data_IF_280650236053
#
_entry.id   IF_280650236053
#
_cell.length_a   1.000
_cell.length_b   1.000
_cell.length_c   1.000
_cell.angle_alpha   90.00
_cell.angle_beta   90.00
_cell.angle_gamma   90.00
#
_symmetry.space_group_name_H-M   'P 1'
#
loop_
_entity.id
_entity.type
_entity.pdbx_description
1 polymer ?
#
# COMPACT_ATOMS: atom_id res chain seq x y z
N UNK A 1 42.82 -9.85 -11.17
CA UNK A 1 42.10 -9.05 -12.20
C UNK A 1 40.78 -8.52 -11.05
N UNK A 2 40.77 -7.13 -10.70
CA UNK A 2 40.09 -6.71 -10.14
C UNK A 2 39.19 -5.95 -11.04
N UNK A 3 37.99 -6.82 -11.25
CA UNK A 3 36.80 -5.90 -12.13
C UNK A 3 36.54 -5.16 -10.93
N UNK A 4 36.14 -3.91 -11.68
CA UNK A 4 35.45 -3.09 -11.31
C UNK A 4 33.67 -2.99 -11.04
N UNK A 5 33.65 -2.73 -9.83
CA UNK A 5 32.24 -3.07 -9.68
C UNK A 5 31.07 -2.51 -10.74
N UNK A 6 30.44 -3.05 -11.15
CA UNK A 6 29.52 -2.85 -12.26
C UNK A 6 28.64 -1.68 -11.79
N UNK A 7 28.92 -0.47 -12.62
CA UNK A 7 27.90 0.55 -11.79
C UNK A 7 26.45 0.31 -11.72
N UNK A 8 25.80 0.88 -10.82
CA UNK A 8 24.81 0.47 -9.92
C UNK A 8 23.60 1.28 -10.61
N UNK A 9 23.41 2.16 -11.30
CA UNK A 9 23.14 3.64 -11.92
C UNK A 9 22.61 4.55 -10.94
N UNK A 10 22.94 4.06 -10.03
CA UNK A 10 22.43 5.83 -8.85
C UNK A 10 23.95 5.87 -8.52
N UNK A 11 24.41 7.33 -9.10
CA UNK A 11 25.34 8.06 -9.11
C UNK A 11 25.78 8.44 -7.13
N UNK A 12 24.96 8.56 -6.57
CA UNK A 12 25.07 8.34 -4.64
C UNK A 12 25.04 7.02 -4.27
N UNK A 13 24.87 5.90 -4.93
CA UNK A 13 25.26 4.23 -4.36
C UNK A 13 26.49 4.39 -4.90
N UNK A 14 26.87 4.52 -6.43
CA UNK A 14 28.32 4.79 -6.68
C UNK A 14 29.35 4.93 -6.29
N UNK A 15 28.76 6.11 -5.13
CA UNK A 15 29.87 6.83 -4.61
C UNK A 15 30.14 6.28 -3.62
N UNK A 16 28.88 5.71 -2.98
CA UNK A 16 29.05 4.90 -1.43
C UNK A 16 30.07 3.78 -1.91
N UNK A 17 29.82 2.65 -2.26
CA UNK A 17 30.81 2.01 -3.18
C UNK A 17 32.17 2.10 -3.48
N UNK A 18 32.10 2.99 -4.23
CA UNK A 18 33.62 3.63 -4.30
C UNK A 18 33.98 3.78 -3.04
N UNK A 19 33.50 4.18 -2.05
CA UNK A 19 34.01 4.82 -0.93
C UNK A 19 34.86 3.67 0.05
N UNK A 20 34.20 1.70 -0.68
CA UNK A 20 34.73 0.75 0.44
C UNK A 20 36.48 0.43 -0.30
N UNK A 21 36.92 0.96 -1.63
CA UNK A 21 38.00 0.96 -2.23
C UNK A 21 39.12 1.17 -1.13
N UNK A 22 38.99 2.38 -0.29
CA UNK A 22 39.62 2.82 0.99
C UNK A 22 40.04 1.66 1.58
N UNK A 23 39.27 1.03 1.99
CA UNK A 23 39.45 -0.58 3.26
C UNK A 23 40.95 -0.84 3.03
N UNK A 24 41.70 -1.36 1.27
CA UNK A 24 42.67 -1.72 1.52
C UNK A 24 44.30 -1.00 1.91
N UNK A 25 43.93 0.52 2.13
CA UNK A 25 45.11 1.36 2.55
C UNK A 25 44.89 1.49 4.15
N UNK A 26 43.61 1.14 4.74
CA UNK A 26 43.52 1.78 5.71
C UNK A 26 43.79 0.36 6.85
N UNK A 27 44.32 0.93 8.45
CA UNK A 27 44.35 -0.26 9.04
C UNK A 27 43.12 -0.91 9.45
N UNK A 28 42.61 -2.81 9.69
CA UNK A 28 41.63 -3.01 10.27
C UNK A 28 40.77 -2.59 11.17
N UNK A 29 41.61 -1.80 12.27
CA UNK A 29 40.75 -1.20 13.12
C UNK A 29 39.59 0.06 12.52
N UNK A 30 40.60 0.46 11.80
CA UNK A 30 39.51 1.67 10.91
C UNK A 30 37.74 0.99 9.80
N UNK A 31 38.59 -0.22 9.42
CA UNK A 31 37.21 -0.61 8.60
C UNK A 31 35.64 -0.62 9.36
N UNK A 32 35.57 -0.23 10.36
CA UNK A 32 34.20 -0.46 11.16
C UNK A 32 33.77 0.65 10.79
N UNK A 33 34.66 1.87 10.72
CA UNK A 33 34.30 3.25 10.46
C UNK A 33 33.73 3.86 9.27
N UNK A 34 34.29 2.71 8.40
CA UNK A 34 34.46 3.22 6.40
C UNK A 34 32.93 1.96 6.29
N UNK A 35 33.02 0.93 7.20
CA UNK A 35 31.47 0.16 6.76
C UNK A 35 29.81 1.23 7.27
N UNK A 36 30.53 1.56 8.62
CA UNK A 36 29.05 2.69 9.07
C UNK A 36 29.29 3.41 8.13
N UNK A 37 29.83 4.13 7.78
CA UNK A 37 29.73 5.39 6.93
C UNK A 37 28.85 4.96 5.37
N UNK A 38 29.30 3.99 4.72
CA UNK A 38 29.27 3.14 3.89
C UNK A 38 27.79 2.67 4.26
N UNK A 39 27.07 2.50 5.28
CA UNK A 39 26.04 1.78 5.88
C UNK A 39 24.57 2.46 5.61
N UNK A 40 25.23 3.86 6.64
CA UNK A 40 23.88 4.89 7.02
C UNK A 40 24.13 5.80 5.35
N UNK A 41 25.39 6.04 4.57
CA UNK A 41 24.56 6.32 3.01
C UNK A 41 23.77 6.00 2.58
N UNK A 42 24.16 4.30 2.46
CA UNK A 42 22.95 3.72 1.68
C UNK A 42 21.40 3.58 2.28
N UNK A 43 21.22 3.44 3.81
CA UNK A 43 20.30 3.78 4.63
C UNK A 43 19.75 5.18 4.40
N UNK A 44 20.37 6.40 3.99
CA UNK A 44 19.61 7.87 3.79
C UNK A 44 19.81 7.51 2.37
N UNK A 45 20.09 7.54 1.42
CA UNK A 45 20.03 7.15 0.20
C UNK A 45 18.00 6.27 -0.40
N UNK A 46 18.13 5.31 0.46
CA UNK A 46 16.50 4.58 0.50
C UNK A 46 16.21 5.58 1.21
N UNK A 47 16.25 5.96 1.99
CA UNK A 47 15.22 7.06 2.57
C UNK A 47 14.78 8.10 1.75
N UNK A 48 15.34 8.70 0.90
CA UNK A 48 15.21 10.07 -0.13
C UNK A 48 14.24 9.15 -0.96
N UNK A 49 14.35 7.77 -1.20
CA UNK A 49 13.28 7.45 -2.64
C UNK A 49 12.26 7.33 -2.24
N UNK A 50 11.81 6.44 -0.59
CA UNK A 50 10.87 6.54 -0.03
C UNK A 50 9.83 7.60 0.05
N UNK A 51 10.61 8.99 0.29
CA UNK A 51 9.94 9.92 0.41
C UNK A 51 9.52 11.08 -1.07
N UNK A 52 10.51 10.52 -2.22
CA UNK A 52 10.15 10.88 -3.60
C UNK A 52 8.66 10.04 -3.91
N UNK A 53 8.16 9.11 -3.09
CA UNK A 53 7.44 8.04 -3.47
C UNK A 53 5.75 9.42 -3.46
N UNK A 54 5.12 8.86 -4.42
CA UNK A 54 3.94 9.79 -4.15
C UNK A 54 3.13 9.25 -3.49
N UNK A 55 2.23 9.87 -2.29
CA UNK A 55 1.67 9.31 -0.99
C UNK A 55 0.33 8.40 -1.88
N UNK A 56 0.73 7.12 -2.04
CA UNK A 56 -0.16 6.50 -2.71
C UNK A 56 -0.95 5.74 -1.46
N UNK A 57 -1.78 6.18 -1.17
CA UNK A 57 -2.96 5.77 -0.13
C UNK A 57 -2.02 5.54 0.75
N UNK A 58 -2.11 6.15 1.87
CA UNK A 58 -1.71 6.07 3.26
C UNK A 58 -2.71 4.82 2.94
N UNK A 59 -2.72 3.49 4.18
CA UNK A 59 -3.37 2.36 4.74
C UNK A 59 -4.23 2.40 5.11
N UNK A 60 -5.63 1.85 4.09
CA UNK A 60 -6.15 1.07 4.07
C UNK A 60 -6.66 0.17 5.40
N UNK A 61 -7.22 1.07 6.63
CA UNK A 61 -7.18 0.28 7.90
C UNK A 61 -8.00 -1.31 7.34
N UNK A 62 -7.75 -2.15 8.53
CA UNK A 62 -8.25 -3.29 8.06
C UNK A 62 -9.34 -3.45 8.86
N UNK A 63 -10.67 -3.06 7.98
CA UNK A 63 -11.95 -2.87 8.34
C UNK A 63 -12.66 -2.33 7.50
N UNK A 64 -12.65 -1.43 6.29
CA UNK A 64 -13.66 -1.25 5.49
C UNK A 64 -13.54 -2.23 4.09
N UNK A 65 -14.32 -3.52 4.37
CA UNK A 65 -15.23 -4.76 3.46
C UNK A 65 -15.23 -3.12 2.73
N UNK A 66 -15.32 -4.14 1.41
CA UNK A 66 -16.41 -3.55 0.30
C UNK A 66 -17.41 -3.92 0.30
N UNK A 67 -18.58 -3.13 1.10
CA UNK A 67 -19.73 -3.28 0.87
C UNK A 67 -20.36 -3.43 -0.74
N UNK A 68 -20.93 -4.84 -1.10
CA UNK A 68 -20.75 -4.97 -2.15
C UNK A 68 -22.58 -4.36 -2.34
N UNK A 69 -22.34 -2.91 -3.08
CA UNK A 69 -23.83 -2.10 -3.22
C UNK A 69 -23.79 -3.46 -4.82
N UNK A 70 -24.80 -3.99 -5.64
CA UNK A 70 -25.34 -4.65 -5.96
C UNK A 70 -26.45 -4.05 -6.21
N UNK A 71 -26.39 -3.45 -7.84
CA UNK A 71 -27.19 -2.62 -8.24
C UNK A 71 -28.53 -3.39 -8.13
N UNK A 72 -29.62 -2.89 -6.99
CA UNK A 72 -31.13 -3.43 -6.98
C UNK A 72 -31.87 -2.61 -8.32
N UNK A 73 -32.21 -2.90 -9.31
CA UNK A 73 -33.19 -2.60 -9.96
C UNK A 73 -34.66 -2.55 -9.47
N UNK A 74 -34.94 -0.98 -9.26
CA UNK A 74 -35.97 -0.75 -9.25
C UNK A 74 -37.13 -0.96 -9.87
N UNK A 75 -37.84 -2.53 -10.04
CA UNK A 75 -39.15 -2.87 -10.23
C UNK A 75 -39.79 -1.56 -9.95
N UNK A 76 -40.91 -1.29 -10.83
CA UNK A 76 -41.97 -0.57 -10.82
C UNK A 76 -43.41 -0.88 -9.67
N UNK A 77 -43.44 -0.39 -8.30
CA UNK A 77 -44.52 -1.09 -7.57
C UNK A 77 -45.25 -0.03 -7.74
N UNK A 78 -46.37 -0.61 -8.75
CA UNK A 78 -47.67 -0.48 -8.70
C UNK A 78 -48.43 -0.64 -7.25
N UNK A 79 -48.82 0.15 -6.44
CA UNK A 79 -49.32 0.45 -5.25
C UNK A 79 -50.72 -0.48 -5.34
N UNK A 80 -51.62 -1.43 -4.36
CA UNK A 80 -52.08 -1.86 -4.29
C UNK A 80 -53.03 -1.16 -2.88
N UNK A 81 -54.54 -0.96 -3.14
CA UNK A 81 -55.25 -0.26 -2.33
C UNK A 81 -55.13 -1.21 -1.14
N UNK A 82 -55.14 -0.74 0.11
CA UNK A 82 -55.68 -0.87 1.81
C UNK A 82 -56.75 -0.41 1.31
N UNK A 83 -57.72 -1.12 2.57
CA UNK A 83 -58.66 -0.55 2.74
C UNK A 83 -60.10 -1.70 2.49
N UNK A 84 -60.84 -2.03 3.51
CA UNK A 84 -61.19 -1.59 4.92
C UNK A 84 -62.02 -3.33 5.49
N UNK A 85 -61.84 -3.26 6.64
CA UNK A 85 -62.36 -4.14 7.58
C UNK A 85 -63.87 -4.45 7.62
N UNK A 86 -64.73 -5.59 7.70
CA UNK A 86 -65.71 -5.89 8.84
C UNK A 86 -66.57 -6.11 7.79
N UNK A 87 -67.32 -7.39 8.50
CA UNK A 87 -69.26 -7.87 8.20
C UNK A 87 -68.83 -9.22 7.79
N UNK A 88 -68.82 -10.19 8.33
CA UNK A 88 -70.38 -10.81 9.10
C UNK A 88 -71.28 -10.59 8.52
N UNK A 89 -72.05 -11.58 7.59
CA UNK A 89 -73.50 -12.16 8.15
C UNK A 89 -73.65 -12.97 6.96
N UNK A 90 -74.35 -14.54 7.95
CA UNK A 90 -74.54 -15.70 7.47
C UNK A 90 -75.99 -15.05 6.63
N UNK A 91 -76.34 -16.32 6.24
CA UNK A 91 -77.89 -16.54 5.05
C UNK A 91 -77.37 -16.87 3.87
N UNK A 92 -77.63 -18.06 2.95
CA UNK A 92 -78.90 -19.19 3.87
C UNK A 92 -79.59 -19.45 2.51
N UNK A 93 -79.71 -20.53 2.02
CA UNK A 93 -80.90 -21.27 1.03
C UNK A 93 -81.42 -20.79 -0.03
N UNK A 94 -80.97 -21.01 -1.29
CA UNK A 94 -82.31 -21.98 -2.32
C UNK A 94 -81.57 -22.71 -3.10
#
# INVERSE_FOLDING_TARGET
MSELPEETGDERVDAIVAGLGRLGELPVSQHVAVFDQAFSGLEATLAAVDEQAPPTGAQRAPGQAAGGRVPHQQGPHQQGPHQQASHDRSVGER
#
